data_IF_737137820346
#
_entry.id   IF_737137820346
#
_cell.length_a   1.000
_cell.length_b   1.000
_cell.length_c   1.000
_cell.angle_alpha   90.00
_cell.angle_beta   90.00
_cell.angle_gamma   90.00
#
_symmetry.space_group_name_H-M   'P 1'
#
loop_
_entity.id
_entity.type
_entity.pdbx_description
1 polymer ?
#
# COMPACT_ATOMS: atom_id res chain seq x y z
N UNK A 1 -6.24 -59.93 -4.75
CA UNK A 1 -5.39 -59.36 -4.33
C UNK A 1 -6.24 -58.01 -3.45
N UNK A 2 -6.05 -58.04 -2.29
CA UNK A 2 -6.33 -56.91 -1.63
C UNK A 2 -5.66 -55.74 -1.28
N UNK A 3 -6.15 -54.45 -2.26
CA UNK A 3 -5.06 -53.26 -1.19
C UNK A 3 -5.76 -52.81 -0.27
N UNK A 4 -4.49 -52.81 0.84
CA UNK A 4 -4.86 -52.09 1.76
C UNK A 4 -4.41 -50.25 1.79
N UNK A 5 -4.98 -49.57 1.77
CA UNK A 5 -4.58 -47.80 1.80
C UNK A 5 -3.66 -47.94 3.32
N UNK A 6 -2.37 -48.23 2.78
CA UNK A 6 -1.55 -48.15 4.35
C UNK A 6 -1.31 -46.09 4.39
N UNK A 7 -2.24 -45.70 5.19
CA UNK A 7 -2.97 -44.32 5.94
C UNK A 7 -1.90 -43.13 5.12
N UNK A 8 -2.71 -42.44 4.73
CA UNK A 8 -2.73 -40.87 4.07
C UNK A 8 -2.78 -40.43 5.42
N UNK A 9 -1.26 -40.24 5.93
CA UNK A 9 -0.83 -39.49 6.84
C UNK A 9 -0.87 -37.56 6.01
N UNK A 10 -1.77 -36.89 6.57
CA UNK A 10 -1.87 -35.22 6.02
C UNK A 10 -0.90 -34.41 6.85
N UNK A 11 -0.53 -33.49 6.49
CA UNK A 11 -0.18 -32.66 7.09
C UNK A 11 -0.62 -31.91 7.77
N UNK A 12 -0.74 -31.46 9.24
CA UNK A 12 -1.42 -30.38 9.93
C UNK A 12 -0.38 -29.34 9.54
N UNK A 13 -0.96 -28.62 9.14
CA UNK A 13 -0.60 -27.12 9.03
C UNK A 13 -0.79 -26.39 9.98
N UNK A 14 -0.62 -25.74 10.79
CA UNK A 14 -1.25 -25.01 12.36
C UNK A 14 -2.03 -24.07 11.71
N UNK A 15 -1.93 -22.99 12.84
CA UNK A 15 -2.66 -21.69 12.20
C UNK A 15 -2.54 -20.96 10.81
N UNK A 16 -1.44 -21.19 9.90
CA UNK A 16 -1.03 -20.99 8.77
C UNK A 16 -1.54 -21.94 7.77
N UNK A 17 -2.19 -21.34 7.42
CA UNK A 17 -3.03 -22.38 6.04
C UNK A 17 -3.17 -21.02 4.70
N UNK A 18 -2.49 -21.25 3.73
CA UNK A 18 -2.34 -20.65 2.58
C UNK A 18 -3.99 -20.37 1.68
N UNK A 19 -4.94 -21.12 2.22
CA UNK A 19 -6.01 -20.77 1.56
C UNK A 19 -6.72 -19.94 2.69
N UNK A 20 -6.82 -19.75 3.46
CA UNK A 20 -6.64 -18.83 4.70
C UNK A 20 -6.39 -17.23 4.40
N UNK A 21 -4.97 -17.58 4.08
CA UNK A 21 -4.12 -16.16 3.81
C UNK A 21 -4.98 -15.43 2.20
N UNK A 22 -4.98 -16.20 1.23
CA UNK A 22 -5.65 -15.65 0.03
C UNK A 22 -6.74 -15.40 0.34
N UNK A 23 -7.59 -16.30 1.50
CA UNK A 23 -9.15 -15.10 1.49
C UNK A 23 -9.28 -13.94 2.26
N UNK A 24 -8.13 -13.61 3.00
CA UNK A 24 -7.75 -12.31 4.20
C UNK A 24 -7.11 -11.38 2.97
N UNK A 25 -6.66 -11.31 1.93
CA UNK A 25 -5.28 -11.13 0.94
C UNK A 25 -6.36 -9.27 0.22
N UNK A 26 -7.75 -9.40 -0.15
CA UNK A 26 -8.13 -8.74 -0.33
C UNK A 26 -8.56 -7.31 0.80
N UNK A 27 -8.82 -8.29 1.88
CA UNK A 27 -9.46 -7.10 3.08
C UNK A 27 -7.58 -6.03 3.74
N UNK A 28 -6.47 -7.17 3.69
CA UNK A 28 -5.22 -7.02 3.92
C UNK A 28 -5.03 -5.72 3.10
N UNK A 29 -5.01 -6.23 1.76
CA UNK A 29 -5.07 -4.93 0.49
C UNK A 29 -5.69 -3.28 0.56
N UNK A 30 -7.13 -3.41 1.32
CA UNK A 30 -7.41 -2.69 1.34
C UNK A 30 -7.27 -1.48 3.17
N UNK A 31 -6.74 -2.17 3.48
CA UNK A 31 -6.23 -1.87 5.46
C UNK A 31 -4.94 -1.30 4.84
N UNK A 32 -3.90 -2.28 4.19
CA UNK A 32 -2.69 -1.44 3.33
C UNK A 32 -2.75 -0.55 2.37
N UNK A 33 -3.95 0.06 1.66
CA UNK A 33 -4.13 1.33 0.41
C UNK A 33 -4.63 2.17 1.96
N UNK A 34 -5.38 1.67 3.11
CA UNK A 34 -5.99 3.03 3.73
C UNK A 34 -4.58 3.45 4.84
N UNK A 35 -4.03 2.60 4.95
CA UNK A 35 -2.54 3.47 5.51
C UNK A 35 -1.89 4.25 4.72
N UNK A 36 -1.58 3.16 3.75
CA UNK A 36 -0.91 4.18 2.57
C UNK A 36 -1.11 5.67 1.74
N UNK A 37 -2.82 5.73 2.37
CA UNK A 37 -3.51 6.62 2.33
C UNK A 37 -3.50 7.74 3.23
N UNK A 38 -3.04 7.52 4.25
CA UNK A 38 -3.24 8.28 5.86
C UNK A 38 -1.76 8.80 5.59
N UNK A 39 -0.59 7.90 4.99
CA UNK A 39 0.66 8.85 5.01
C UNK A 39 0.98 9.84 4.41
N UNK A 40 0.12 9.89 3.45
CA UNK A 40 0.29 10.68 1.82
C UNK A 40 0.01 12.27 2.52
N UNK A 41 -1.73 11.88 3.40
CA UNK A 41 -2.23 12.83 4.14
C UNK A 41 -1.30 13.66 5.28
N UNK A 42 -0.50 12.54 5.94
CA UNK A 42 0.73 12.93 7.14
C UNK A 42 1.78 13.77 6.38
N UNK A 43 2.32 13.42 4.95
CA UNK A 43 3.56 13.83 4.36
C UNK A 43 3.11 14.51 3.54
N UNK A 44 1.46 15.25 3.26
CA UNK A 44 1.85 16.57 1.95
C UNK A 44 2.79 17.70 2.65
N UNK A 45 3.04 17.91 3.70
CA UNK A 45 3.38 19.00 4.26
C UNK A 45 5.03 18.82 3.55
N UNK A 46 5.33 17.51 3.17
CA UNK A 46 6.68 17.39 3.64
C UNK A 46 7.31 17.45 1.79
N UNK A 47 8.40 18.59 1.48
CA UNK A 47 8.77 18.98 0.33
C UNK A 47 8.91 18.25 -0.88
N UNK A 48 10.06 17.55 0.02
CA UNK A 48 10.49 16.12 -1.28
C UNK A 48 9.30 15.51 -1.68
N UNK A 49 8.55 14.66 -1.11
CA UNK A 49 7.63 13.99 -1.28
C UNK A 49 5.68 14.82 -2.37
N UNK A 50 5.97 16.13 -2.22
CA UNK A 50 5.44 16.98 -2.91
C UNK A 50 6.16 17.13 -4.61
N UNK A 51 7.21 16.93 -4.30
CA UNK A 51 8.03 17.43 -5.70
C UNK A 51 7.94 15.66 -6.25
N UNK A 52 7.97 14.92 -5.59
CA UNK A 52 8.12 13.17 -5.98
C UNK A 52 6.90 12.77 -6.62
N UNK A 53 6.05 12.86 -5.79
CA UNK A 53 4.94 11.87 -6.10
C UNK A 53 3.44 13.49 -6.17
N UNK A 54 3.26 14.07 -5.53
CA UNK A 54 2.06 14.90 -5.07
C UNK A 54 1.82 15.52 -6.78
N UNK A 55 3.10 16.69 -6.92
CA UNK A 55 3.30 17.22 -8.27
C UNK A 55 2.70 16.36 -9.68
N UNK A 56 2.70 15.07 -9.57
CA UNK A 56 2.58 14.33 -10.81
C UNK A 56 1.01 13.69 -10.64
N UNK A 57 0.22 14.10 -9.57
CA UNK A 57 -1.33 14.03 -9.59
C UNK A 57 -1.92 14.73 -10.87
N UNK A 58 -2.50 14.40 -12.08
CA UNK A 58 -3.49 15.18 -13.16
C UNK A 58 -4.11 15.92 -11.83
N UNK A 59 -4.64 17.33 -12.71
CA UNK A 59 -5.66 17.97 -11.65
C UNK A 59 -4.99 18.54 -10.64
N UNK A 60 -4.65 17.64 -9.50
CA UNK A 60 -4.49 18.40 -8.40
C UNK A 60 -2.68 18.59 -8.37
N UNK A 61 -2.26 18.51 -8.81
CA UNK A 61 -0.60 18.55 -8.82
C UNK A 61 0.04 20.05 -8.66
N UNK A 62 -0.85 21.12 -9.29
CA UNK A 62 -0.28 22.26 -9.38
C UNK A 62 -0.82 22.85 -8.18
N UNK A 63 -1.62 22.63 -6.98
CA UNK A 63 -1.46 23.31 -5.76
C UNK A 63 -0.28 22.88 -4.92
N UNK A 64 0.83 22.41 -4.71
CA UNK A 64 1.71 22.31 -4.15
C UNK A 64 2.80 23.12 -4.89
N UNK A 65 3.31 23.76 -6.42
CA UNK A 65 3.97 24.31 -7.36
C UNK A 65 3.76 25.83 -6.74
N UNK A 66 4.83 26.18 -6.20
CA UNK A 66 5.11 27.54 -5.37
C UNK A 66 5.13 28.53 -7.04
N UNK A 67 3.94 29.28 -7.59
CA UNK A 67 3.92 30.04 -8.52
C UNK A 67 4.46 31.14 -8.32
N UNK A 68 4.88 31.66 -7.61
CA UNK A 68 5.53 32.93 -6.89
C UNK A 68 6.57 34.02 -7.31
N UNK A 69 6.47 34.53 -8.11
CA UNK A 69 7.36 35.08 -8.68
C UNK A 69 8.94 35.33 -7.98
N UNK A 70 9.97 35.21 -8.73
CA UNK A 70 11.19 35.15 -7.74
C UNK A 70 11.44 36.42 -6.91
N UNK A 71 11.07 37.92 -8.07
CA UNK A 71 11.17 39.18 -7.79
C UNK A 71 10.60 39.67 -6.21
N UNK A 72 9.19 38.62 -6.17
CA UNK A 72 8.19 38.96 -4.56
C UNK A 72 9.08 38.19 -3.29
N UNK A 73 9.99 37.28 -3.60
CA UNK A 73 10.78 36.49 -2.62
C UNK A 73 12.08 37.25 -1.77
N UNK A 74 12.25 37.12 -0.84
CA UNK A 74 13.16 37.74 -0.01
C UNK A 74 14.41 37.22 0.38
N UNK A 75 15.05 35.83 -0.40
CA UNK A 75 15.72 35.36 -0.29
C UNK A 75 16.02 34.57 -1.78
#
# INVERSE_FOLDING_TARGET
>A
MVSYISQLTSKSAGRFNFKGMAAIAPDLFLWGGAWAASLMVFTEGWPRFQSTLYEKIPYFGQHWVDNTPAEDKPN
#
